data_IF_637036690552
#
_entry.id   IF_637036690552
#
_cell.length_a   1.000
_cell.length_b   1.000
_cell.length_c   1.000
_cell.angle_alpha   90.00
_cell.angle_beta   90.00
_cell.angle_gamma   90.00
#
_symmetry.space_group_name_H-M   'P 1'
#
loop_
_entity.id
_entity.type
_entity.pdbx_description
1 polymer ?
#
# COMPACT_ATOMS: atom_id res chain seq x y z
N UNK A 1 48.08 13.03 -10.36
CA UNK A 1 47.12 11.38 -10.40
C UNK A 1 46.35 11.38 -9.14
N UNK A 2 45.03 11.25 -9.93
CA UNK A 2 43.56 10.76 -9.40
C UNK A 2 43.40 9.26 -9.36
N UNK A 3 43.33 8.87 -8.17
CA UNK A 3 42.71 7.98 -7.71
C UNK A 3 41.58 7.62 -7.83
N UNK A 4 40.32 7.06 -8.40
CA UNK A 4 39.09 6.69 -8.80
C UNK A 4 38.63 5.13 -8.00
N UNK A 5 38.47 5.05 -7.27
CA UNK A 5 37.61 3.55 -6.86
C UNK A 5 36.13 3.53 -7.02
N UNK A 6 36.11 3.07 -8.03
CA UNK A 6 34.45 2.46 -8.33
C UNK A 6 34.34 1.59 -7.66
N UNK A 7 33.17 1.27 -6.68
CA UNK A 7 32.53 0.07 -6.34
C UNK A 7 31.64 -0.68 -7.09
N UNK A 8 31.92 -1.14 -8.17
CA UNK A 8 31.38 -2.46 -8.39
C UNK A 8 30.39 -3.08 -7.50
N UNK A 9 28.64 -3.16 -7.42
CA UNK A 9 28.01 -3.62 -6.61
C UNK A 9 27.51 -4.33 -7.96
N UNK A 10 27.69 -5.42 -7.74
CA UNK A 10 26.96 -6.96 -8.44
C UNK A 10 25.91 -7.47 -8.03
N UNK A 11 25.07 -7.98 -8.86
CA UNK A 11 24.08 -9.21 -8.33
C UNK A 11 22.62 -8.86 -7.41
N UNK A 12 21.72 -8.58 -8.79
CA UNK A 12 20.28 -8.70 -8.10
C UNK A 12 20.06 -9.88 -8.68
N UNK A 13 19.87 -10.58 -7.48
CA UNK A 13 19.42 -12.21 -7.01
C UNK A 13 17.78 -12.15 -7.57
N UNK A 14 17.06 -13.08 -8.90
CA UNK A 14 16.18 -13.12 -8.94
C UNK A 14 15.41 -14.05 -8.17
N UNK A 15 14.75 -12.92 -7.49
CA UNK A 15 13.57 -13.93 -5.96
C UNK A 15 12.43 -14.81 -7.00
N UNK A 16 12.69 -15.78 -6.78
CA UNK A 16 11.55 -16.65 -7.60
C UNK A 16 9.80 -16.11 -6.85
N UNK A 17 9.38 -15.56 -7.87
CA UNK A 17 7.86 -15.21 -7.24
C UNK A 17 7.26 -16.60 -7.52
N UNK A 18 6.53 -17.05 -6.57
CA UNK A 18 5.73 -18.05 -6.79
C UNK A 18 4.12 -17.01 -6.72
N UNK A 19 3.51 -17.77 -8.11
CA UNK A 19 2.42 -17.63 -8.37
C UNK A 19 1.42 -17.97 -7.92
N UNK A 20 0.62 -17.57 -6.90
CA UNK A 20 -0.82 -18.30 -6.30
C UNK A 20 -1.35 -17.56 -7.14
N UNK A 21 -2.40 -18.60 -7.80
CA UNK A 21 -4.07 -18.21 -8.82
C UNK A 21 -4.82 -18.33 -7.56
N UNK A 22 -5.48 -17.41 -6.93
CA UNK A 22 -6.65 -17.62 -5.90
C UNK A 22 -7.54 -17.25 -6.89
N UNK A 23 -8.56 -18.17 -7.13
CA UNK A 23 -10.32 -17.72 -7.68
C UNK A 23 -10.82 -17.05 -6.53
N UNK A 24 -10.67 -15.88 -6.22
CA UNK A 24 -12.12 -15.12 -5.06
C UNK A 24 -12.95 -15.28 -6.34
N UNK A 25 -14.10 -16.16 -6.08
CA UNK A 25 -15.00 -16.11 -6.24
C UNK A 25 -15.90 -14.86 -5.62
N UNK A 26 -16.31 -13.51 -6.11
CA UNK A 26 -16.77 -12.68 -5.76
C UNK A 26 -17.48 -12.23 -7.04
N UNK A 27 -19.02 -12.96 -7.43
CA UNK A 27 -19.80 -12.24 -7.86
C UNK A 27 -20.13 -10.88 -7.21
N UNK A 28 -19.96 -9.66 -8.00
CA UNK A 28 -19.94 -8.32 -7.69
C UNK A 28 -21.89 -8.30 -8.15
N UNK A 29 -22.66 -8.15 -7.46
CA UNK A 29 -23.91 -8.21 -7.90
C UNK A 29 -23.89 -6.26 -8.10
N UNK A 30 -24.49 -6.07 -9.60
CA UNK A 30 -24.72 -4.71 -9.09
C UNK A 30 -26.44 -4.82 -9.51
N UNK A 31 -27.17 -5.12 -8.47
CA UNK A 31 -28.37 -4.85 -8.62
C UNK A 31 -29.26 -4.06 -7.38
N UNK A 32 -29.85 -2.76 -8.06
CA UNK A 32 -30.96 -2.32 -6.92
C UNK A 32 -32.18 -2.79 -5.83
N UNK A 33 -31.69 -3.15 -4.89
CA UNK A 33 -33.37 -3.03 -4.29
C UNK A 33 -33.44 -2.25 -2.95
N UNK A 34 -34.65 -1.90 -2.74
CA UNK A 34 -35.73 -0.65 -1.68
C UNK A 34 -35.20 -2.12 -0.33
N UNK A 35 -35.46 -0.80 0.70
CA UNK A 35 -35.79 -0.90 1.90
C UNK A 35 -36.59 -2.66 1.99
N UNK A 36 -36.90 -2.94 3.29
CA UNK A 36 -36.94 -2.50 4.87
C UNK A 36 -36.07 -2.45 6.07
N UNK A 37 -36.81 -1.36 7.09
CA UNK A 37 -35.76 -1.46 8.01
C UNK A 37 -35.58 -2.57 9.07
N UNK A 38 -34.46 -2.81 9.09
CA UNK A 38 -33.98 -3.43 10.74
C UNK A 38 -32.83 -3.20 11.67
N UNK A 39 -32.97 -2.67 12.51
CA UNK A 39 -32.42 -2.20 13.40
C UNK A 39 -31.24 -2.93 13.90
N UNK A 40 -30.09 -3.03 13.92
CA UNK A 40 -28.78 -3.47 14.09
C UNK A 40 -27.68 -2.79 15.11
N UNK A 41 -27.98 -2.47 16.35
CA UNK A 41 -26.73 -1.51 17.02
C UNK A 41 -25.21 -1.63 16.63
N UNK A 42 -25.02 -0.77 15.99
CA UNK A 42 -23.90 -0.48 15.37
C UNK A 42 -22.60 -0.01 17.01
N UNK A 43 -21.66 -1.06 16.90
CA UNK A 43 -21.00 -0.95 17.96
C UNK A 43 -19.71 -0.14 17.20
N UNK A 44 -19.61 1.43 17.27
CA UNK A 44 -18.94 2.36 16.50
C UNK A 44 -17.71 2.20 17.49
N UNK A 45 -16.60 1.02 16.72
CA UNK A 45 -15.26 1.25 17.06
C UNK A 45 -14.60 2.42 15.70
N UNK A 46 -15.25 3.61 15.92
CA UNK A 46 -14.17 4.51 15.20
C UNK A 46 -12.66 4.72 15.67
N UNK A 47 -12.08 4.26 15.15
CA UNK A 47 -10.65 4.71 14.88
C UNK A 47 -11.11 5.89 13.76
N UNK A 48 -10.90 6.89 14.38
CA UNK A 48 -11.05 8.73 13.80
C UNK A 48 -10.00 8.28 12.41
N UNK A 49 -10.17 7.68 11.63
CA UNK A 49 -9.83 8.40 10.14
C UNK A 49 -9.27 10.05 10.15
N UNK A 50 -8.17 10.06 9.99
CA UNK A 50 -7.80 11.28 9.96
C UNK A 50 -7.91 11.37 8.30
N UNK A 51 -8.79 12.18 7.41
CA UNK A 51 -8.75 13.30 6.20
C UNK A 51 -7.88 14.12 6.17
N UNK A 52 -7.23 13.82 5.00
CA UNK A 52 -6.07 15.47 4.44
C UNK A 52 -7.03 16.06 3.57
N UNK A 53 -6.74 17.23 3.63
CA UNK A 53 -6.87 18.52 2.84
C UNK A 53 -6.61 18.52 1.50
N UNK A 54 -7.23 18.45 -0.04
CA UNK A 54 -7.12 18.43 -1.15
C UNK A 54 -5.88 19.68 -1.39
N UNK A 55 -5.78 20.88 -1.05
CA UNK A 55 -4.73 21.74 -1.03
C UNK A 55 -3.20 21.55 -0.50
N UNK A 56 -3.28 20.36 0.79
CA UNK A 56 -1.84 20.35 1.31
C UNK A 56 -1.34 19.72 0.16
N UNK A 57 0.15 20.53 0.55
CA UNK A 57 1.16 20.12 -0.50
C UNK A 57 1.64 18.52 -0.01
N UNK A 58 1.77 17.73 1.27
CA UNK A 58 1.46 16.86 1.89
C UNK A 58 0.76 15.58 0.95
N UNK A 59 -0.29 16.30 0.82
CA UNK A 59 -1.46 15.23 -0.01
C UNK A 59 -0.74 14.70 -0.82
N UNK A 60 -0.01 15.37 -1.94
CA UNK A 60 -0.08 15.84 -3.24
C UNK A 60 1.67 15.13 -3.24
N UNK A 61 2.38 14.97 -2.22
CA UNK A 61 3.43 14.66 -2.28
C UNK A 61 3.53 13.38 -1.77
N UNK A 62 2.54 12.56 -1.11
CA UNK A 62 2.35 11.17 -0.58
C UNK A 62 1.25 10.37 -1.18
N UNK A 63 0.95 10.87 -2.20
CA UNK A 63 0.03 10.17 -2.85
C UNK A 63 0.25 9.35 -3.93
N UNK A 64 -0.10 8.27 -4.16
CA UNK A 64 0.32 7.40 -5.33
C UNK A 64 -1.26 7.05 -6.79
N UNK A 65 -1.83 7.56 -6.05
CA UNK A 65 -3.43 7.57 -7.00
C UNK A 65 -3.45 8.72 -7.87
N UNK A 66 -4.09 8.78 -9.02
CA UNK A 66 -5.11 10.33 -10.18
C UNK A 66 -5.49 11.40 -8.53
N UNK A 67 -5.28 12.29 -9.62
CA UNK A 67 -6.29 13.11 -8.57
C UNK A 67 -7.61 13.39 -8.85
N UNK A 68 -7.99 12.88 -9.89
CA UNK A 68 -9.37 13.08 -10.42
C UNK A 68 -10.60 11.70 -9.67
N UNK A 69 -10.00 10.55 -8.65
CA UNK A 69 -10.43 9.70 -7.94
C UNK A 69 -11.36 10.61 -6.96
N UNK A 70 -10.49 11.63 -6.55
CA UNK A 70 -11.39 12.42 -5.55
C UNK A 70 -11.96 13.40 -5.56
N UNK A 71 -12.38 14.16 -7.02
CA UNK A 71 -12.90 15.03 -7.03
C UNK A 71 -14.42 14.57 -7.60
N UNK A 72 -15.49 15.26 -7.21
CA UNK A 72 -15.11 16.61 -6.12
C UNK A 72 -15.70 16.65 -4.71
N UNK A 73 -15.54 15.46 -4.21
CA UNK A 73 -16.42 15.30 -2.90
C UNK A 73 -15.03 14.15 -2.31
N UNK A 74 -14.46 13.50 -2.56
CA UNK A 74 -13.76 12.08 -2.07
C UNK A 74 -12.73 12.38 -1.46
N UNK A 75 -12.20 12.71 -0.33
CA UNK A 75 -11.41 13.47 0.20
C UNK A 75 -10.14 12.06 0.62
N UNK A 76 -8.64 12.05 0.39
CA UNK A 76 -7.65 11.53 0.82
C UNK A 76 -7.87 11.11 1.84
N UNK A 77 -7.61 9.85 2.33
CA UNK A 77 -7.31 9.16 3.70
C UNK A 77 -5.40 9.10 4.32
N UNK A 78 -5.27 9.46 5.16
CA UNK A 78 -3.94 9.26 5.54
C UNK A 78 -4.02 7.87 6.07
N UNK A 79 -3.07 7.28 5.34
CA UNK A 79 -2.99 5.65 5.77
C UNK A 79 -2.19 5.50 6.28
N UNK A 80 -1.58 4.75 7.41
CA UNK A 80 -0.46 4.70 7.95
C UNK A 80 0.40 3.30 7.93
N UNK A 81 1.20 3.03 7.50
CA UNK A 81 1.95 2.36 7.15
C UNK A 81 2.78 1.48 8.38
N UNK A 82 2.99 2.21 9.62
CA UNK A 82 2.67 1.40 10.71
C UNK A 82 1.68 2.55 11.28
N UNK A 83 0.81 1.36 11.48
CA UNK A 83 0.04 1.54 12.32
C UNK A 83 -0.24 2.14 13.53
N UNK A 84 -0.80 3.47 14.18
CA UNK A 84 -1.09 3.67 15.36
C UNK A 84 -0.90 2.66 16.50
N UNK A 85 -1.96 1.51 16.33
CA UNK A 85 -2.05 -0.05 16.95
C UNK A 85 -0.40 -0.04 17.25
N UNK A 86 -0.10 -0.28 16.22
CA UNK A 86 1.51 -0.96 16.54
C UNK A 86 2.23 0.05 17.29
N UNK A 87 2.29 1.26 16.77
CA UNK A 87 3.12 2.37 17.47
C UNK A 87 2.90 2.26 18.77
N UNK A 88 1.60 2.12 19.42
CA UNK A 88 1.04 2.09 20.92
C UNK A 88 1.96 0.54 21.47
N UNK A 89 1.47 -0.14 20.72
CA UNK A 89 1.74 -1.69 21.47
C UNK A 89 3.31 -1.67 21.48
N UNK A 90 4.37 -1.29 20.68
CA UNK A 90 5.78 -0.88 20.62
C UNK A 90 6.15 0.36 20.94
N UNK A 91 5.72 1.18 21.60
CA UNK A 91 6.29 2.65 21.66
C UNK A 91 7.45 3.03 21.37
N UNK A 92 8.34 1.97 22.59
CA UNK A 92 10.12 2.36 22.50
C UNK A 92 10.21 1.92 20.94
N UNK A 93 10.21 1.41 20.15
CA UNK A 93 10.54 1.18 19.03
C UNK A 93 10.00 2.16 18.01
N UNK A 94 8.44 1.68 17.57
CA UNK A 94 7.86 2.65 16.90
C UNK A 94 6.71 3.94 17.19
N UNK A 95 7.19 4.15 18.17
CA UNK A 95 6.06 5.19 18.97
C UNK A 95 6.57 6.57 18.17
N UNK A 96 7.64 6.82 17.99
CA UNK A 96 8.71 8.09 17.10
C UNK A 96 7.75 8.31 15.70
N UNK A 97 7.31 6.85 14.94
CA UNK A 97 6.56 7.60 14.17
C UNK A 97 4.74 7.45 13.69
N UNK A 98 4.54 7.68 15.00
CA UNK A 98 2.45 7.86 15.49
C UNK A 98 2.59 9.02 14.85
N UNK A 99 3.48 9.84 14.85
CA UNK A 99 2.84 11.52 14.19
C UNK A 99 4.07 11.98 13.12
N UNK A 100 4.87 11.17 12.19
CA UNK A 100 6.14 11.00 11.52
C UNK A 100 4.68 11.34 10.00
N UNK A 101 5.24 12.41 9.03
CA UNK A 101 4.32 12.50 8.18
C UNK A 101 5.09 11.35 6.75
N UNK A 102 6.19 10.81 6.95
CA UNK A 102 6.98 10.12 6.17
C UNK A 102 6.27 8.31 6.37
N UNK A 103 5.72 8.30 7.32
CA UNK A 103 4.78 6.79 8.47
C UNK A 103 3.76 7.27 7.37
N UNK A 104 3.39 8.05 6.57
CA UNK A 104 1.94 8.13 5.87
C UNK A 104 2.03 8.07 4.48
N UNK A 105 0.88 7.50 3.44
CA UNK A 105 0.87 7.60 2.36
C UNK A 105 -0.89 8.20 2.10
N UNK A 106 -1.47 9.18 1.57
CA UNK A 106 -2.54 9.70 0.81
C UNK A 106 -3.10 8.57 -0.41
N UNK A 107 -4.06 8.14 0.53
CA UNK A 107 -4.73 7.07 -0.30
C UNK A 107 -6.35 7.21 -0.73
N UNK A 108 -6.63 6.76 -1.32
CA UNK A 108 -8.58 6.76 -1.26
C UNK A 108 -8.97 5.79 -0.50
N UNK A 109 -9.87 6.09 -0.15
CA UNK A 109 -10.92 4.82 1.04
C UNK A 109 -10.96 3.30 0.61
N UNK A 110 -10.67 3.20 -0.94
CA UNK A 110 -10.85 1.95 -1.77
C UNK A 110 -9.34 1.03 -1.51
N UNK A 111 -7.84 2.29 -2.20
CA UNK A 111 -6.58 2.40 -1.71
C UNK A 111 -5.98 1.08 -0.55
N UNK A 112 -7.03 2.49 0.48
CA UNK A 112 -6.40 1.96 1.26
C UNK A 112 -7.10 0.83 1.99
N UNK A 113 -8.07 0.59 1.68
CA UNK A 113 -9.30 -0.68 1.93
C UNK A 113 -8.11 -2.10 1.19
N UNK A 114 -7.44 -1.78 0.00
CA UNK A 114 -6.73 -2.87 -0.52
C UNK A 114 -5.48 -2.96 -0.02
N UNK A 115 -4.97 -1.83 0.56
CA UNK A 115 -3.86 -2.14 1.57
C UNK A 115 -3.82 -2.74 2.65
N UNK A 116 -5.04 -2.12 3.48
CA UNK A 116 -5.04 -2.79 4.79
C UNK A 116 -6.04 -3.86 4.93
N UNK A 117 -6.17 -4.35 4.30
CA UNK A 117 -7.05 -5.69 4.09
C UNK A 117 -8.75 -5.34 4.41
N UNK A 118 -9.22 -3.99 4.80
CA UNK A 118 -10.60 -3.44 5.28
C UNK A 118 -11.50 -4.38 4.89
N UNK A 119 -11.48 -4.75 3.76
CA UNK A 119 -12.88 -5.41 2.96
C UNK A 119 -12.79 -6.71 3.10
N UNK A 120 -11.68 -7.41 3.02
CA UNK A 120 -11.77 -8.47 2.48
C UNK A 120 -10.45 -9.66 3.97
N UNK A 121 -10.55 -9.32 4.99
CA UNK A 121 -9.53 -9.42 5.99
C UNK A 121 -8.26 -9.51 5.48
N UNK A 122 -7.90 -9.82 4.28
CA UNK A 122 -6.19 -9.83 3.43
C UNK A 122 -6.23 -9.16 2.51
N UNK A 123 -5.08 -7.79 2.64
CA UNK A 123 -4.71 -7.00 2.02
C UNK A 123 -4.33 -7.44 0.41
N UNK A 124 -5.08 -7.17 -0.66
CA UNK A 124 -4.66 -7.44 -2.33
C UNK A 124 -3.95 -7.04 -2.22
N UNK A 125 -3.41 -5.28 -2.48
CA UNK A 125 -2.27 -4.69 -2.80
C UNK A 125 -1.30 -5.17 -1.78
N UNK A 126 0.14 -5.05 -1.96
CA UNK A 126 1.38 -4.76 -1.41
C UNK A 126 2.22 -3.79 -1.96
N UNK A 127 2.99 -2.82 -0.93
CA UNK A 127 4.43 -2.11 -1.69
C UNK A 127 5.35 -1.95 -1.30
N UNK A 128 6.30 -1.53 -1.80
CA UNK A 128 8.09 -1.66 -1.99
C UNK A 128 8.40 -0.51 -2.31
N UNK A 129 9.31 0.14 -1.30
CA UNK A 129 9.89 0.79 -2.18
C UNK A 129 11.48 0.30 -2.65
N UNK A 130 11.97 1.18 -4.09
CA UNK A 130 13.18 0.27 -4.86
C UNK A 130 14.61 1.06 -4.68
N UNK A 131 13.72 2.63 -4.86
CA UNK A 131 14.92 3.80 -5.33
C UNK A 131 14.69 5.18 -5.30
N UNK A 132 15.70 5.55 -4.15
CA UNK A 132 15.56 7.18 -4.10
C UNK A 132 16.60 7.82 -4.82
N UNK A 133 15.48 8.75 -6.02
CA UNK A 133 16.69 10.04 -6.45
C UNK A 133 17.07 10.68 -5.75
N UNK A 134 18.35 10.71 -5.96
CA UNK A 134 19.64 11.52 -5.74
C UNK A 134 19.71 13.35 -5.58
N UNK A 135 19.37 13.70 -6.25
CA UNK A 135 18.88 15.00 -5.96
C UNK A 135 17.06 15.23 -5.33
N UNK A 136 16.79 16.36 -4.83
CA UNK A 136 15.64 16.70 -4.88
C UNK A 136 14.47 16.95 -5.98
N UNK A 137 13.88 16.26 -6.20
CA UNK A 137 12.94 16.43 -7.37
C UNK A 137 11.34 17.26 -7.54
N UNK A 138 11.21 17.36 -6.17
CA UNK A 138 9.78 18.25 -5.77
C UNK A 138 10.06 19.49 -4.76
N UNK A 139 10.71 20.31 -5.28
CA UNK A 139 11.05 21.54 -3.99
C UNK A 139 12.41 20.98 -3.57
N UNK A 140 11.94 20.67 -2.07
CA UNK A 140 12.95 20.25 -1.02
C UNK A 140 12.53 18.88 -0.25
N UNK A 141 12.08 18.13 -1.49
CA UNK A 141 11.43 16.39 -1.12
C UNK A 141 12.48 15.61 -2.50
N UNK A 142 12.43 14.25 -1.81
CA UNK A 142 13.04 12.79 -2.20
C UNK A 142 12.10 12.82 -2.99
N UNK A 143 12.04 12.03 -4.84
CA UNK A 143 11.18 11.43 -5.11
C UNK A 143 11.53 9.17 -4.52
N UNK A 144 10.53 9.12 -4.29
CA UNK A 144 10.98 7.71 -4.27
C UNK A 144 9.91 6.87 -5.10
N UNK A 145 10.95 5.98 -5.58
CA UNK A 145 10.13 4.90 -6.66
C UNK A 145 9.51 3.53 -5.52
N UNK A 146 8.54 3.33 -6.18
CA UNK A 146 7.43 2.41 -5.13
C UNK A 146 6.72 1.52 -6.08
N UNK A 147 6.81 -0.10 -6.18
CA UNK A 147 6.41 -0.79 -6.54
C UNK A 147 4.90 -1.20 -5.87
N UNK A 148 4.33 -1.28 -6.48
CA UNK A 148 2.75 -1.69 -5.99
C UNK A 148 2.36 -3.22 -6.68
N UNK A 149 2.32 -4.01 -5.73
CA UNK A 149 1.69 -5.76 -5.99
C UNK A 149 0.58 -6.08 -5.98
N UNK A 150 0.01 -6.57 -6.78
CA UNK A 150 -1.20 -7.09 -6.43
C UNK A 150 -1.34 -8.20 -6.63
N UNK A 151 -1.98 -9.12 -5.35
CA UNK A 151 -2.08 -10.64 -5.16
C UNK A 151 -2.70 -11.25 -6.20
N UNK A 152 -3.98 -10.29 -6.41
CA UNK A 152 -4.88 -10.88 -7.51
C UNK A 152 -5.26 -10.13 -8.40
N UNK A 153 -5.38 -11.05 -9.66
CA UNK A 153 -5.21 -11.00 -11.12
C UNK A 153 -6.43 -9.78 -11.49
N UNK A 154 -7.91 -10.64 -11.05
CA UNK A 154 -9.11 -10.20 -10.94
C UNK A 154 -9.01 -8.07 -10.35
N UNK A 155 -8.42 -8.24 -9.44
CA UNK A 155 -7.67 -6.79 -8.83
C UNK A 155 -6.70 -5.66 -9.93
N UNK A 156 -6.44 -6.62 -10.37
CA UNK A 156 -4.84 -5.45 -11.23
C UNK A 156 -5.84 -4.34 -11.86
N UNK A 157 -6.71 -4.62 -13.09
CA UNK A 157 -7.34 -3.63 -13.48
C UNK A 157 -7.54 -2.35 -12.82
N UNK A 158 -8.30 -2.57 -11.60
CA UNK A 158 -8.86 -1.91 -10.48
C UNK A 158 -8.10 -0.92 -10.09
N UNK A 159 -6.88 -1.52 -9.32
CA UNK A 159 -5.93 -1.05 -8.81
C UNK A 159 -5.28 -0.05 -9.53
N UNK A 160 -4.72 -0.84 -11.08
CA UNK A 160 -3.68 -0.21 -11.65
C UNK A 160 -4.24 1.15 -12.55
N UNK A 161 -5.44 0.60 -12.69
CA UNK A 161 -5.80 2.26 -13.26
C UNK A 161 -6.48 3.31 -12.61
N UNK A 162 -5.83 3.22 -11.06
CA UNK A 162 -6.18 4.19 -9.89
C UNK A 162 -4.88 5.29 -10.02
N UNK A 163 -3.59 4.49 -10.48
CA UNK A 163 -2.31 4.98 -10.17
C UNK A 163 -1.79 6.18 -10.96
N UNK A 164 -1.08 7.05 -10.15
CA UNK A 164 -1.03 8.47 -10.66
C UNK A 164 -0.24 8.67 -12.58
N UNK A 165 -0.67 9.62 -13.15
CA UNK A 165 0.56 9.71 -13.97
C UNK A 165 2.11 9.79 -13.69
N UNK A 166 2.82 8.95 -14.71
CA UNK A 166 4.23 8.68 -14.86
C UNK A 166 4.49 7.31 -13.46
N UNK A 167 3.18 6.81 -14.00
CA UNK A 167 3.47 5.02 -13.04
C UNK A 167 3.72 4.55 -14.32
N UNK A 168 4.55 3.25 -14.59
CA UNK A 168 4.88 2.68 -15.61
C UNK A 168 4.34 0.72 -15.19
N UNK A 169 4.60 -0.05 -16.27
CA UNK A 169 4.60 -1.35 -16.27
C UNK A 169 5.65 -2.11 -16.06
N UNK A 170 5.92 -3.03 -15.42
CA UNK A 170 7.22 -4.02 -15.26
C UNK A 170 6.62 -4.81 -16.10
N UNK A 171 7.68 -6.17 -16.49
CA UNK A 171 7.56 -7.35 -16.79
C UNK A 171 6.64 -8.39 -15.83
N UNK A 172 6.45 -7.88 -14.84
CA UNK A 172 5.58 -8.94 -13.99
C UNK A 172 3.89 -8.31 -14.37
N UNK A 173 3.20 -8.95 -15.01
CA UNK A 173 1.58 -8.27 -14.67
C UNK A 173 1.11 -7.55 -13.80
N UNK A 174 1.72 -8.26 -12.72
CA UNK A 174 1.25 -8.35 -11.47
C UNK A 174 1.22 -6.97 -10.49
N UNK A 175 2.71 -6.00 -10.82
CA UNK A 175 3.65 -5.41 -10.42
C UNK A 175 3.44 -3.89 -11.14
N UNK A 176 3.18 -3.14 -10.79
CA UNK A 176 3.56 -1.44 -11.23
C UNK A 176 4.42 -0.75 -10.44
N UNK A 177 5.07 0.13 -11.64
CA UNK A 177 5.90 1.12 -10.95
C UNK A 177 5.24 2.51 -10.52
N UNK A 178 5.44 2.94 -9.44
CA UNK A 178 4.39 4.52 -9.17
C UNK A 178 5.28 5.11 -8.45
N UNK A 179 5.39 6.50 -8.14
CA UNK A 179 6.60 7.54 -7.29
C UNK A 179 6.06 8.20 -5.76
N UNK A 180 6.69 8.27 -4.92
CA UNK A 180 5.75 9.63 -3.73
C UNK A 180 7.13 10.24 -3.77
N UNK A 181 6.95 12.10 -3.42
CA UNK A 181 7.73 12.77 -2.95
C UNK A 181 8.03 12.35 -1.00
N UNK A 182 8.59 12.57 -0.18
CA UNK A 182 9.37 12.59 0.76
C UNK A 182 10.30 13.30 1.19
N UNK A 183 10.12 14.18 2.60
CA UNK A 183 11.12 14.69 3.60
C UNK A 183 12.11 13.80 3.59
N UNK A 184 11.73 13.09 4.56
CA UNK A 184 12.52 11.71 5.31
C UNK A 184 12.81 10.46 3.79
N UNK A 185 13.39 9.91 3.11
CA UNK A 185 13.65 8.54 2.49
C UNK A 185 13.26 7.57 3.44
N UNK A 186 14.25 8.05 4.31
CA UNK A 186 14.98 6.94 5.30
C UNK A 186 14.00 6.12 6.04
N UNK A 187 12.81 7.17 6.41
CA UNK A 187 11.90 7.27 7.14
C UNK A 187 11.34 6.48 6.60
N UNK A 188 11.03 6.99 5.33
CA UNK A 188 9.24 6.82 4.95
C UNK A 188 10.04 4.86 3.92
N UNK A 189 11.23 4.75 3.63
CA UNK A 189 11.23 3.64 3.06
C UNK A 189 11.49 2.24 4.07
N UNK A 190 11.75 2.50 5.77
CA UNK A 190 11.87 1.85 6.93
C UNK A 190 10.53 1.16 6.97
N UNK A 191 9.24 2.52 7.07
CA UNK A 191 7.47 2.42 7.28
C UNK A 191 7.09 1.45 6.18
N UNK A 192 7.53 1.70 5.12
CA UNK A 192 6.84 0.96 3.99
C UNK A 192 7.28 -0.60 4.00
N UNK A 193 8.90 -0.80 4.17
CA UNK A 193 9.33 -2.09 3.90
C UNK A 193 8.40 -2.87 5.30
N UNK A 194 8.58 -1.80 6.23
CA UNK A 194 7.97 -3.25 7.35
C UNK A 194 6.70 -3.49 6.92
N UNK A 195 5.69 -2.42 7.00
CA UNK A 195 4.21 -2.83 6.42
C UNK A 195 4.26 -3.66 4.96
N UNK A 196 5.18 -3.85 4.20
CA UNK A 196 5.74 -4.80 2.85
C UNK A 196 5.71 -6.37 4.06
N UNK A 197 6.31 -6.39 4.57
CA UNK A 197 6.77 -7.32 5.24
C UNK A 197 5.87 -8.31 6.24
N UNK A 198 5.18 -7.16 6.98
CA UNK A 198 3.52 -7.43 7.64
C UNK A 198 2.45 -8.61 6.90
N UNK A 199 2.63 -7.62 5.67
CA UNK A 199 2.05 -7.76 4.65
C UNK A 199 2.03 -9.31 3.81
N UNK A 200 3.49 -9.85 3.76
CA UNK A 200 3.86 -11.00 3.48
C UNK A 200 3.80 -12.29 4.03
N UNK A 201 3.74 -11.89 5.36
CA UNK A 201 3.69 -12.74 7.04
C UNK A 201 2.03 -13.35 7.13
N UNK A 202 1.13 -12.40 6.46
CA UNK A 202 -0.53 -12.83 6.40
C UNK A 202 -0.59 -13.28 5.04
N UNK A 203 -0.14 -13.31 4.48
CA UNK A 203 -0.15 -13.95 2.66
C UNK A 203 0.71 -15.41 3.09
N UNK A 204 1.85 -15.30 4.21
CA UNK A 204 2.19 -17.01 4.05
C UNK A 204 1.28 -17.80 4.76
N UNK A 205 1.38 -17.46 5.92
CA UNK A 205 0.12 -18.02 6.48
C UNK A 205 -1.22 -18.13 5.52
N UNK A 206 -1.93 -17.02 5.65
CA UNK A 206 -2.91 -17.72 4.49
C UNK A 206 -2.79 -18.18 3.62
N UNK A 207 -1.90 -18.66 2.77
CA UNK A 207 -1.15 -19.71 1.75
C UNK A 207 -0.88 -21.27 2.41
N UNK A 208 -0.33 -20.94 3.85
CA UNK A 208 -0.17 -22.14 4.50
C UNK A 208 -1.41 -22.99 5.03
N UNK A 209 -2.71 -22.27 5.48
CA UNK A 209 -3.82 -22.89 5.91
C UNK A 209 -4.37 -23.56 4.37
N UNK A 210 -4.59 -23.26 3.17
CA UNK A 210 -5.19 -22.95 2.28
C UNK A 210 -4.17 -24.41 2.07
N UNK A 211 -2.97 -24.68 1.93
CA UNK A 211 -2.23 -25.79 2.00
C UNK A 211 -2.96 -27.04 3.13
N UNK A 212 -2.94 -26.66 3.87
CA UNK A 212 -3.58 -27.66 4.85
C UNK A 212 -4.88 -27.74 4.64
N UNK A 213 -5.42 -26.95 4.75
CA UNK A 213 -7.12 -27.56 4.81
C UNK A 213 -7.25 -28.63 3.24
N UNK A 214 -6.44 -28.53 2.07
CA UNK A 214 -6.63 -29.20 0.76
C UNK A 214 -5.69 -30.79 1.33
N UNK A 215 -5.04 -30.47 2.42
CA UNK A 215 -4.39 -31.85 2.79
C UNK A 215 -5.48 -32.61 4.05
N UNK A 216 -5.83 -32.13 4.45
CA UNK A 216 -6.64 -33.14 5.26
C UNK A 216 -8.32 -33.23 4.72
N UNK A 217 -8.67 -32.89 3.34
CA UNK A 217 -10.06 -33.34 2.82
C UNK A 217 -9.23 -34.46 2.05
N UNK A 218 -8.43 -35.08 1.89
CA UNK A 218 -7.90 -35.99 0.81
C UNK A 218 -7.29 -36.99 1.53
#
# INVERSE_FOLDING_TARGET
MFYSRQKKMHGYSKMPWIRIRIRLALDCPAKLLHSPQTTLVSVSSSTIRSVLDFASEEYRCMGIEEDWLFYPYGKPESCHMISRKQCNRNKSQYGKFDHDPNNRLALSREMHGFYDGLSLDIPIVNMFPVSVEEKLSNGSRYKVEVLVKVYDLYCTKRVFYRLKSGSSRTDDPLVMKTFVYVENPDTFCFCMKWKHDEIEKVWKSFSGRIRLSRIMVN
#
